data_IF_993903512599
#
_entry.id   IF_993903512599
#
_cell.length_a   1.000
_cell.length_b   1.000
_cell.length_c   1.000
_cell.angle_alpha   90.00
_cell.angle_beta   90.00
_cell.angle_gamma   90.00
#
_symmetry.space_group_name_H-M   'P 1'
#
loop_
_entity.id
_entity.type
_entity.pdbx_description
1 polymer ?
#
# COMPACT_ATOMS: atom_id res chain seq x y z
N UNK A 1 -33.28 2.23 -2.45
CA UNK A 1 -32.83 1.28 -3.05
C UNK A 1 -30.68 1.00 -2.90
N UNK A 2 -30.56 -0.28 -2.14
CA UNK A 2 -29.97 -0.50 -2.12
C UNK A 2 -29.08 -0.79 -3.43
N UNK A 3 -27.69 -0.34 -3.28
CA UNK A 3 -27.30 -0.44 -4.53
C UNK A 3 -26.40 -1.43 -4.55
N UNK A 4 -26.76 -2.57 -5.42
CA UNK A 4 -26.52 -3.78 -5.65
C UNK A 4 -24.66 -3.46 -5.90
N UNK A 5 -23.83 -4.20 -5.10
CA UNK A 5 -22.52 -4.71 -5.06
C UNK A 5 -21.30 -3.83 -5.14
N UNK A 6 -21.31 -2.82 -4.44
CA UNK A 6 -19.88 -2.60 -4.37
C UNK A 6 -18.79 -4.14 -3.60
N UNK A 7 -18.73 -5.10 -5.09
CA UNK A 7 -17.69 -6.13 -4.64
C UNK A 7 -16.30 -5.66 -4.14
N UNK A 8 -15.43 -5.24 -2.87
CA UNK A 8 -14.88 -5.55 -2.68
C UNK A 8 -13.71 -5.95 -2.75
N UNK A 9 -13.00 -6.04 -4.42
CA UNK A 9 -11.75 -7.12 -4.86
C UNK A 9 -10.73 -6.67 -3.84
N UNK A 10 -10.75 -6.65 -2.92
CA UNK A 10 -9.67 -6.14 -1.88
C UNK A 10 -8.28 -7.25 -1.97
N UNK A 11 -8.53 -8.73 -2.55
CA UNK A 11 -7.47 -10.06 -3.30
C UNK A 11 -7.11 -9.53 -4.16
N UNK A 12 -7.37 -9.00 -5.75
CA UNK A 12 -7.00 -8.10 -6.17
C UNK A 12 -6.19 -7.28 -6.11
N UNK A 13 -7.02 -6.29 -5.17
CA UNK A 13 -5.90 -4.73 -5.29
C UNK A 13 -5.08 -4.87 -4.17
N UNK A 14 -5.20 -5.32 -3.12
CA UNK A 14 -4.30 -5.22 -1.93
C UNK A 14 -2.92 -5.50 -2.41
N UNK A 15 -2.84 -7.10 -3.28
CA UNK A 15 -1.22 -6.58 -3.78
C UNK A 15 -0.73 -5.58 -4.72
N UNK A 16 -1.29 -5.49 -5.54
CA UNK A 16 -1.39 -4.24 -6.32
C UNK A 16 -0.86 -2.73 -5.22
N UNK A 17 -1.86 -2.56 -4.43
CA UNK A 17 -1.73 -1.49 -3.97
C UNK A 17 0.13 -1.79 -2.86
N UNK A 18 0.27 -2.74 -2.35
CA UNK A 18 1.37 -3.33 -1.87
C UNK A 18 3.01 -3.19 -2.63
N UNK A 19 2.61 -3.34 -3.56
CA UNK A 19 3.98 -3.04 -5.23
C UNK A 19 3.90 -2.05 -5.21
N UNK A 20 2.60 -1.23 -5.24
CA UNK A 20 2.71 0.59 -5.74
C UNK A 20 3.38 1.52 -4.60
N UNK A 21 3.19 0.91 -3.12
CA UNK A 21 4.03 0.78 -2.25
C UNK A 21 6.03 1.32 -2.20
N UNK A 22 5.95 -0.20 -2.35
CA UNK A 22 7.33 -0.11 -2.91
C UNK A 22 8.10 0.60 -4.26
N UNK A 23 7.24 0.53 -5.03
CA UNK A 23 7.83 1.71 -5.95
C UNK A 23 7.98 3.15 -5.39
N UNK A 24 7.05 3.69 -4.93
CA UNK A 24 7.48 4.79 -4.41
C UNK A 24 7.95 5.17 -3.65
N UNK A 25 8.54 3.90 -2.58
CA UNK A 25 9.54 3.85 -1.76
C UNK A 25 11.10 4.24 -2.26
N UNK A 26 11.12 3.13 -3.55
CA UNK A 26 12.46 3.04 -3.92
C UNK A 26 12.67 4.27 -4.73
N UNK A 27 11.27 5.30 -5.11
CA UNK A 27 11.80 6.49 -6.00
C UNK A 27 11.92 7.57 -5.27
N UNK A 28 11.95 7.55 -3.43
CA UNK A 28 12.29 8.21 -2.81
C UNK A 28 13.41 9.30 -2.59
N UNK A 29 14.41 10.63 -2.81
CA UNK A 29 15.66 10.78 -2.96
C UNK A 29 15.74 10.82 -1.30
N UNK A 30 17.38 10.05 -1.12
CA UNK A 30 17.77 9.93 -0.05
C UNK A 30 17.94 10.81 0.78
N UNK A 31 17.15 11.40 1.75
CA UNK A 31 17.67 12.12 2.96
C UNK A 31 16.87 10.77 4.00
N UNK A 32 17.30 11.49 5.55
CA UNK A 32 16.49 10.31 6.67
C UNK A 32 15.40 10.50 6.66
N UNK A 33 14.64 11.57 6.50
CA UNK A 33 13.10 11.73 6.44
C UNK A 33 12.61 10.54 5.30
N UNK A 34 13.11 10.77 4.02
CA UNK A 34 12.89 9.75 3.00
C UNK A 34 12.80 8.32 3.58
N UNK A 35 13.78 8.03 4.44
CA UNK A 35 13.86 6.16 4.73
C UNK A 35 13.12 6.50 6.09
N UNK A 36 12.75 7.18 6.59
CA UNK A 36 11.65 7.22 7.55
C UNK A 36 10.31 7.06 7.41
N UNK A 37 9.94 7.34 6.18
CA UNK A 37 8.35 7.71 5.90
C UNK A 37 8.60 6.37 4.72
N UNK A 38 9.22 6.28 4.21
CA UNK A 38 9.62 4.77 3.63
C UNK A 38 9.06 3.49 4.27
N UNK A 39 9.89 3.34 5.58
CA UNK A 39 9.91 2.23 5.92
C UNK A 39 8.57 2.62 7.14
N UNK A 40 7.56 3.55 7.19
CA UNK A 40 6.34 3.78 7.62
C UNK A 40 5.13 2.83 6.69
N UNK A 41 5.65 3.43 5.45
CA UNK A 41 4.83 2.77 4.54
C UNK A 41 4.76 1.68 4.24
N UNK A 42 5.60 1.33 4.10
CA UNK A 42 5.82 0.00 3.82
C UNK A 42 5.34 -1.19 5.23
N UNK A 43 5.49 -0.70 6.27
CA UNK A 43 5.32 -1.75 7.52
C UNK A 43 3.72 -1.43 7.48
N UNK A 44 2.88 -0.44 6.82
CA UNK A 44 1.50 0.12 7.02
C UNK A 44 0.99 -1.00 5.73
N UNK A 45 1.51 -0.50 4.58
CA UNK A 45 1.13 -1.51 3.43
C UNK A 45 0.96 -2.57 2.87
N UNK A 46 2.39 -3.33 3.69
CA UNK A 46 1.93 -4.83 3.68
C UNK A 46 1.25 -5.72 5.33
N UNK A 47 0.82 -4.78 6.04
CA UNK A 47 0.07 -5.02 7.49
C UNK A 47 -1.53 -5.34 6.17
N UNK A 48 -2.18 -4.89 5.47
CA UNK A 48 -3.13 -4.74 4.95
C UNK A 48 -3.21 -6.30 4.10
N UNK A 49 -2.12 -6.87 3.78
CA UNK A 49 -2.09 -7.93 2.96
C UNK A 49 -2.03 -9.39 4.42
N UNK A 50 -1.85 -8.82 5.42
CA UNK A 50 -1.85 -9.76 6.15
C UNK A 50 -3.20 -10.27 7.13
N UNK A 51 -4.32 -9.45 6.91
CA UNK A 51 -5.42 -9.89 7.34
C UNK A 51 -6.43 -10.52 6.50
#
# INVERSE_FOLDING_TARGET
MESEHERYDLEERLPNYAADVIRLVNGLPEPRAGNHVAAQLLRSGTSRLRL
#
